data_IF_962961030415
#
_entry.id   IF_962961030415
#
_cell.length_a   1.000
_cell.length_b   1.000
_cell.length_c   1.000
_cell.angle_alpha   90.00
_cell.angle_beta   90.00
_cell.angle_gamma   90.00
#
_symmetry.space_group_name_H-M   'P 1'
#
loop_
_entity.id
_entity.type
_entity.pdbx_description
1 polymer ?
#
# COMPACT_ATOMS: atom_id res chain seq x y z
N UNK A 1 20.56 3.75 11.68
CA UNK A 1 20.03 5.12 11.63
C UNK A 1 18.70 4.82 12.41
N UNK A 2 18.48 5.74 13.14
CA UNK A 2 17.27 5.64 13.97
C UNK A 2 16.26 6.83 13.47
N UNK A 3 15.14 6.57 13.87
CA UNK A 3 14.10 7.13 12.93
C UNK A 3 12.99 7.07 14.60
N UNK A 4 12.95 8.57 14.41
CA UNK A 4 12.09 9.28 15.43
C UNK A 4 11.12 9.78 15.10
N UNK A 5 10.85 9.45 13.58
CA UNK A 5 9.14 9.86 13.15
C UNK A 5 9.02 9.28 11.76
N UNK A 6 7.89 8.66 11.65
CA UNK A 6 7.53 8.22 10.37
C UNK A 6 5.84 8.75 9.88
N UNK A 7 6.38 8.48 8.74
CA UNK A 7 4.64 9.39 8.28
C UNK A 7 4.49 8.42 7.00
N UNK A 8 3.29 7.70 6.88
CA UNK A 8 2.59 7.09 5.43
C UNK A 8 1.57 7.21 4.49
N UNK A 9 2.03 7.85 3.46
CA UNK A 9 1.13 8.39 2.21
C UNK A 9 0.86 6.81 1.29
N UNK A 10 -0.11 7.45 0.87
CA UNK A 10 -0.95 6.54 -0.12
C UNK A 10 -2.01 6.36 -0.35
N UNK A 11 -2.53 5.05 -0.62
CA UNK A 11 -3.80 4.73 -0.95
C UNK A 11 -3.92 4.06 0.16
N UNK A 12 -5.33 3.00 -0.11
CA UNK A 12 -6.27 2.18 0.66
C UNK A 12 -5.58 1.02 1.13
N UNK A 13 -4.11 0.59 0.65
CA UNK A 13 -3.10 -0.25 1.15
C UNK A 13 -2.78 0.61 2.59
N UNK A 14 -2.06 1.74 2.44
CA UNK A 14 -1.20 2.36 3.55
C UNK A 14 -2.67 2.60 4.67
N UNK A 15 -3.98 3.16 4.17
CA UNK A 15 -4.75 3.00 5.26
C UNK A 15 -4.79 1.63 5.96
N UNK A 16 -4.79 1.01 5.54
CA UNK A 16 -4.72 -0.54 6.28
C UNK A 16 -6.62 -1.18 6.32
N UNK A 17 -6.63 -0.62 4.76
CA UNK A 17 -8.22 -0.92 4.10
C UNK A 17 -8.54 -2.81 4.21
N UNK A 18 -9.34 -3.43 5.29
CA UNK A 18 -9.35 -4.70 5.74
C UNK A 18 -9.09 -5.19 6.49
N UNK A 19 -8.11 -4.70 6.93
CA UNK A 19 -7.34 -5.60 8.27
C UNK A 19 -8.57 -5.28 9.77
N UNK A 20 -7.94 -5.82 10.51
CA UNK A 20 -8.49 -5.72 11.92
C UNK A 20 -8.98 -4.11 12.30
N UNK A 21 -9.89 -3.96 13.38
CA UNK A 21 -10.27 -2.54 13.29
C UNK A 21 -9.61 -2.10 14.68
N UNK A 22 -8.72 -1.37 15.04
CA UNK A 22 -8.37 -0.49 16.57
C UNK A 22 -9.16 0.73 16.77
N UNK A 23 -9.97 0.88 17.57
CA UNK A 23 -10.71 2.23 17.83
C UNK A 23 -11.28 2.80 16.81
N UNK A 24 -11.91 1.97 16.04
CA UNK A 24 -12.76 2.51 14.47
C UNK A 24 -12.12 2.62 13.69
N UNK A 25 -10.50 2.57 13.30
CA UNK A 25 -9.18 2.25 12.19
C UNK A 25 -9.39 1.21 12.25
N UNK A 26 -9.26 1.27 10.63
CA UNK A 26 -8.35 -0.14 10.24
C UNK A 26 -7.02 -0.15 10.50
N UNK A 27 -6.04 -1.24 11.31
CA UNK A 27 -4.48 -1.02 12.03
C UNK A 27 -3.95 -1.07 10.58
N UNK A 28 -3.77 -1.90 9.28
CA UNK A 28 -3.09 -2.09 8.36
C UNK A 28 -1.28 -2.30 9.00
N UNK A 29 -0.98 -2.17 7.87
CA UNK A 29 0.50 -3.15 8.10
C UNK A 29 1.46 -1.44 8.16
N UNK A 30 0.85 -0.28 8.34
CA UNK A 30 1.72 0.35 8.75
C UNK A 30 1.98 0.90 10.18
N UNK A 31 0.47 1.00 10.78
CA UNK A 31 0.73 0.70 12.28
C UNK A 31 0.83 0.20 13.09
N UNK A 32 1.25 -1.27 12.49
CA UNK A 32 2.21 -2.53 13.19
C UNK A 32 3.12 -2.54 12.62
N UNK A 33 3.68 -1.63 11.96
CA UNK A 33 5.59 -0.89 11.78
C UNK A 33 5.95 0.04 12.44
N UNK A 34 4.60 1.47 12.80
CA UNK A 34 4.97 2.32 13.78
C UNK A 34 5.06 1.56 15.46
N UNK A 35 4.08 0.45 15.64
CA UNK A 35 3.86 0.08 17.15
C UNK A 35 5.58 -0.40 17.33
N UNK A 36 6.04 -1.25 16.51
CA UNK A 36 7.60 -1.95 16.67
C UNK A 36 8.54 -0.44 17.22
N UNK A 37 8.57 0.41 15.62
CA UNK A 37 9.25 1.88 15.94
C UNK A 37 8.71 2.03 17.00
N UNK A 38 7.96 2.68 17.69
CA UNK A 38 7.78 3.14 19.14
C UNK A 38 8.48 2.20 20.40
N UNK A 39 8.24 1.28 20.40
CA UNK A 39 8.59 0.16 21.14
C UNK A 39 10.99 -0.17 21.04
N UNK A 40 10.86 0.52 19.92
CA UNK A 40 12.30 1.06 19.68
C UNK A 40 13.19 2.38 19.60
N UNK A 41 12.44 3.09 19.63
CA UNK A 41 13.09 4.98 19.55
C UNK A 41 12.01 5.38 20.23
N UNK A 42 12.80 6.33 21.21
CA UNK A 42 12.54 7.08 22.23
C UNK A 42 11.71 8.40 21.00
N UNK A 43 10.91 8.79 22.07
CA UNK A 43 9.80 10.06 21.80
C UNK A 43 9.29 9.93 20.23
N UNK A 44 9.27 8.17 19.82
CA UNK A 44 8.72 8.03 18.38
C UNK A 44 7.00 8.72 17.87
N UNK A 45 7.27 9.57 16.93
CA UNK A 45 6.09 10.15 16.32
C UNK A 45 5.20 9.49 15.11
N UNK A 46 4.09 9.04 14.97
CA UNK A 46 3.41 8.45 13.31
C UNK A 46 2.50 9.45 13.37
N UNK A 47 2.79 9.46 11.29
CA UNK A 47 1.38 9.87 11.00
C UNK A 47 0.73 9.21 10.10
N UNK A 48 -0.15 9.08 9.37
CA UNK A 48 -0.67 7.89 8.68
C UNK A 48 -1.51 9.00 7.89
N UNK A 49 -1.19 9.58 6.35
CA UNK A 49 -2.07 10.46 5.79
C UNK A 49 -2.95 9.75 4.73
N UNK A 50 -2.44 8.16 5.06
CA UNK A 50 -3.17 7.83 3.77
C UNK A 50 -5.04 7.43 3.17
N UNK A 51 -5.20 7.75 1.89
CA UNK A 51 -7.12 7.72 1.85
C UNK A 51 -6.91 6.90 1.13
N UNK A 52 -8.11 5.57 0.95
CA UNK A 52 -8.17 4.60 0.31
C UNK A 52 -8.97 5.32 -1.18
N UNK A 53 -8.26 4.87 -2.58
CA UNK A 53 -8.96 4.77 -3.69
C UNK A 53 -8.06 6.34 -4.54
N UNK A 54 -7.39 7.24 -3.72
CA UNK A 54 -6.39 8.31 -4.33
C UNK A 54 -5.34 7.49 -5.26
N UNK A 55 -5.28 8.35 -6.16
CA UNK A 55 -4.25 8.10 -7.82
C UNK A 55 -3.25 9.43 -7.15
N UNK A 56 -1.97 8.67 -7.87
CA UNK A 56 -1.03 8.83 -7.81
C UNK A 56 -1.09 10.77 -7.54
N UNK A 57 -1.64 11.11 -8.47
CA UNK A 57 -1.44 12.96 -8.97
C UNK A 57 -2.40 13.53 -7.71
N UNK A 58 -3.37 12.98 -6.64
CA UNK A 58 -4.33 13.23 -5.67
C UNK A 58 -3.01 13.31 -4.55
N UNK A 59 -2.25 12.10 -4.70
CA UNK A 59 -1.21 11.74 -3.22
C UNK A 59 0.10 13.07 -3.71
N UNK A 60 -0.19 13.45 -4.70
CA UNK A 60 1.01 14.11 -4.97
C UNK A 60 0.38 15.73 -4.38
N UNK A 61 -0.46 16.07 -4.73
CA UNK A 61 -1.41 17.26 -4.56
C UNK A 61 -1.62 17.51 -3.23
N UNK A 62 -2.20 16.19 -2.38
CA UNK A 62 -3.26 16.25 -1.20
C UNK A 62 -2.01 15.83 -0.32
N UNK A 63 -1.51 15.36 -0.16
CA UNK A 63 -0.67 14.45 1.12
C UNK A 63 0.74 15.06 1.05
N UNK A 64 1.73 14.53 -0.10
CA UNK A 64 3.15 15.32 -0.10
C UNK A 64 3.42 16.51 -0.13
N UNK A 65 2.60 17.66 -0.05
CA UNK A 65 2.94 19.39 0.82
C UNK A 65 2.61 18.97 1.99
N UNK A 66 1.54 18.18 2.61
CA UNK A 66 1.48 18.06 3.87
C UNK A 66 3.00 17.31 4.72
N UNK A 67 3.07 16.20 3.97
CA UNK A 67 4.09 15.03 4.29
C UNK A 67 5.35 15.91 4.39
N UNK A 68 5.44 16.93 3.60
CA UNK A 68 6.77 17.81 3.68
C UNK A 68 6.86 18.69 4.94
N UNK A 69 6.07 19.21 5.08
CA UNK A 69 5.70 20.10 6.06
C UNK A 69 5.69 19.72 7.31
N UNK A 70 5.92 17.76 7.72
CA UNK A 70 6.21 17.34 8.71
C UNK A 70 7.29 17.13 8.90
N UNK A 71 8.00 16.79 7.82
CA UNK A 71 9.71 15.92 7.97
C UNK A 71 10.18 17.05 9.38
N UNK A 72 11.28 16.13 10.20
CA UNK A 72 11.88 16.36 10.96
C UNK A 72 13.58 15.80 10.86
N UNK A 73 13.91 16.55 9.35
CA UNK A 73 14.92 16.08 8.72
C UNK A 73 15.56 14.40 8.79
N UNK A 74 16.82 13.77 8.86
CA UNK A 74 16.88 12.77 8.47
C UNK A 74 16.47 11.54 9.22
N UNK A 75 16.13 11.85 10.55
CA UNK A 75 14.99 10.80 11.14
C UNK A 75 13.77 10.32 10.86
N UNK A 76 13.14 11.54 10.13
CA UNK A 76 11.93 11.35 9.72
C UNK A 76 12.06 10.23 8.65
N UNK A 77 11.17 8.89 8.39
CA UNK A 77 11.11 8.03 7.52
C UNK A 77 9.78 8.11 7.10
N UNK A 78 9.55 8.58 5.82
CA UNK A 78 8.06 8.21 4.73
C UNK A 78 8.38 7.03 3.79
N UNK A 79 7.12 6.63 3.94
CA UNK A 79 6.58 5.36 3.39
C UNK A 79 5.56 6.31 1.93
N UNK A 80 5.94 5.76 0.87
CA UNK A 80 5.15 6.32 0.13
C UNK A 80 4.60 4.85 -1.58
N UNK A 81 3.10 4.71 -1.29
CA UNK A 81 2.49 3.32 -1.80
C UNK A 81 1.07 3.89 -2.86
N UNK A 82 1.30 4.50 -3.62
CA UNK A 82 0.62 4.62 -4.92
C UNK A 82 0.86 4.63 -6.09
N UNK A 83 -0.72 4.00 -7.13
CA UNK A 83 -0.39 3.90 -8.34
C UNK A 83 -1.17 3.02 -8.45
N UNK A 84 -1.79 2.19 -8.21
CA UNK A 84 -2.50 0.70 -8.40
C UNK A 84 -3.78 1.37 -8.71
N UNK A 85 -4.34 2.01 -8.50
CA UNK A 85 -5.93 2.95 -8.50
C UNK A 85 -5.56 3.67 -9.98
N UNK A 86 -4.66 4.26 -10.21
CA UNK A 86 -4.59 4.38 -11.74
C UNK A 86 -4.35 3.65 -12.35
N UNK A 87 -3.30 2.51 -12.65
CA UNK A 87 -3.16 0.98 -13.47
C UNK A 87 -4.97 0.58 -14.10
N UNK A 88 -5.45 0.63 -12.61
CA UNK A 88 -6.29 -0.71 -13.16
C UNK A 88 -7.64 0.32 -13.55
N UNK A 89 -7.35 1.38 -13.82
CA UNK A 89 -8.16 2.67 -14.41
C UNK A 89 -8.44 1.92 -15.99
N UNK A 90 -9.77 2.16 -16.94
CA UNK A 90 -9.48 2.02 -18.03
C UNK A 90 -8.56 2.90 -18.97
N UNK A 91 -9.26 4.53 -18.43
CA UNK A 91 -8.27 5.75 -19.25
C UNK A 91 -7.38 5.84 -18.22
N UNK A 92 -6.40 5.07 -18.05
CA UNK A 92 -4.73 4.51 -17.40
C UNK A 92 -3.96 5.27 -18.48
N UNK A 93 -3.01 6.44 -17.81
CA UNK A 93 -2.52 7.79 -18.90
C UNK A 93 -0.71 7.21 -18.07
N UNK A 94 0.10 6.28 -18.56
CA UNK A 94 1.19 6.06 -18.05
C UNK A 94 2.70 7.08 -18.16
N UNK A 95 2.49 7.94 -19.11
CA UNK A 95 3.47 8.76 -18.90
C UNK A 95 2.76 10.48 -18.07
N UNK A 96 1.75 10.50 -17.66
CA UNK A 96 1.12 11.45 -17.00
C UNK A 96 1.39 10.97 -15.18
N UNK A 97 1.14 9.22 -15.27
CA UNK A 97 1.51 8.89 -14.09
C UNK A 97 2.93 8.47 -13.57
N UNK A 98 3.65 8.16 -14.04
CA UNK A 98 5.04 8.23 -14.02
C UNK A 98 5.54 9.65 -13.97
N UNK A 99 5.42 10.65 -14.83
CA UNK A 99 5.57 11.81 -14.38
C UNK A 99 5.33 12.82 -12.88
N UNK A 100 3.68 12.78 -12.50
CA UNK A 100 3.50 12.72 -11.44
C UNK A 100 3.77 11.94 -9.97
N UNK A 101 4.45 10.48 -10.65
CA UNK A 101 4.90 9.61 -9.37
C UNK A 101 6.71 10.31 -9.03
N UNK A 102 7.17 10.48 -10.43
CA UNK A 102 8.69 10.96 -10.21
C UNK A 102 8.33 12.57 -9.25
N UNK A 103 7.43 12.88 -9.53
CA UNK A 103 7.36 14.57 -9.08
C UNK A 103 7.53 13.94 -7.23
N UNK A 104 6.42 13.58 -7.25
CA UNK A 104 6.41 13.22 -5.71
C UNK A 104 7.04 12.46 -4.80
N UNK A 105 8.01 11.23 -5.52
CA UNK A 105 9.11 11.01 -4.78
C UNK A 105 10.21 11.84 -4.64
N UNK A 106 10.43 12.82 -5.79
CA UNK A 106 11.70 13.81 -5.96
C UNK A 106 11.75 15.03 -4.53
N UNK A 107 10.29 15.70 -4.37
CA UNK A 107 9.92 16.04 -3.41
C UNK A 107 10.03 15.85 -2.21
N UNK A 108 9.56 14.48 -1.92
CA UNK A 108 10.05 13.69 -0.76
C UNK A 108 10.98 13.82 -0.53
N UNK A 109 12.03 13.27 -1.39
CA UNK A 109 13.77 13.26 -0.80
C UNK A 109 14.10 14.65 -0.46
N UNK A 110 13.60 15.51 -1.15
CA UNK A 110 14.27 16.94 -1.14
C UNK A 110 13.94 17.63 0.01
N UNK A 111 13.07 17.09 0.88
CA UNK A 111 12.22 17.26 2.24
C UNK A 111 13.30 16.65 3.38
N UNK A 112 14.31 16.14 2.75
CA UNK A 112 15.95 15.45 3.65
C UNK A 112 15.28 14.28 4.31
N UNK A 113 14.12 13.84 4.39
CA UNK A 113 13.75 12.44 4.79
C UNK A 113 14.40 11.41 4.12
N UNK A 114 14.37 10.37 4.95
CA UNK A 114 14.26 8.95 4.39
C UNK A 114 12.97 8.19 3.78
N UNK A 115 13.14 8.01 2.46
CA UNK A 115 11.77 7.54 1.65
C UNK A 115 12.20 6.06 1.27
N UNK A 116 10.89 5.21 1.49
CA UNK A 116 10.70 3.99 1.35
C UNK A 116 9.42 4.05 0.17
N UNK A 117 9.68 2.97 -0.99
CA UNK A 117 8.91 3.24 -2.33
C UNK A 117 8.24 1.77 -2.12
N UNK A 118 7.37 1.35 -2.98
CA UNK A 118 7.25 -0.25 -3.11
C UNK A 118 6.58 -0.18 -4.60
N UNK A 119 7.03 -1.67 -4.84
CA UNK A 119 6.51 -2.13 -6.03
C UNK A 119 4.66 -2.61 -5.59
N UNK A 120 3.73 -2.51 -6.47
CA UNK A 120 2.63 -2.98 -6.32
C UNK A 120 2.82 -5.12 -6.98
N UNK A 121 1.89 -5.65 -6.39
CA UNK A 121 1.97 -6.69 -6.96
C UNK A 121 1.29 -7.02 -8.59
N UNK A 122 2.75 -7.57 -9.41
CA UNK A 122 2.35 -7.55 -11.09
C UNK A 122 1.24 -8.15 -11.18
N UNK A 123 0.81 -10.08 -11.14
CA UNK A 123 0.33 -11.02 -11.42
C UNK A 123 -0.77 -11.24 -9.97
N UNK A 124 -1.71 -10.92 -10.28
CA UNK A 124 -2.93 -11.68 -9.40
C UNK A 124 -3.09 -13.34 -9.53
N UNK A 125 -2.63 -13.85 -10.41
CA UNK A 125 -2.90 -15.37 -10.33
C UNK A 125 -3.91 -15.34 -11.96
N UNK A 126 -4.87 -14.27 -11.97
CA UNK A 126 -5.80 -14.54 -12.64
C UNK A 126 -5.94 -14.59 -14.07
N UNK A 127 -6.56 -15.67 -14.52
CA UNK A 127 -6.31 -15.94 -16.31
C UNK A 127 -7.35 -15.34 -16.94
N UNK A 128 -7.80 -14.14 -16.43
CA UNK A 128 -8.90 -13.51 -17.31
C UNK A 128 -7.92 -12.19 -18.44
N UNK A 129 -8.72 -11.32 -19.28
CA UNK A 129 -8.34 -10.65 -20.42
C UNK A 129 -7.46 -9.49 -19.70
N UNK A 130 -8.68 -9.24 -18.73
CA UNK A 130 -8.33 -8.11 -17.99
C UNK A 130 -7.14 -7.85 -17.15
N UNK A 131 -6.93 -9.43 -16.55
CA UNK A 131 -5.65 -9.55 -15.46
C UNK A 131 -4.27 -9.40 -16.30
N UNK A 132 -4.78 -9.50 -17.65
CA UNK A 132 -3.10 -10.12 -18.41
C UNK A 132 -2.95 -8.36 -18.89
N UNK A 133 -4.03 -7.63 -19.17
CA UNK A 133 -3.54 -5.90 -19.03
C UNK A 133 -3.08 -5.06 -18.29
N UNK A 134 -3.86 -5.67 -17.11
CA UNK A 134 -3.44 -5.14 -15.94
C UNK A 134 -2.01 -5.69 -15.47
N UNK A 135 -1.68 -6.57 -15.53
CA UNK A 135 -0.25 -7.38 -15.50
C UNK A 135 1.27 -6.48 -16.03
N UNK A 136 0.66 -6.52 -17.30
CA UNK A 136 1.16 -5.71 -18.31
C UNK A 136 2.34 -4.24 -17.52
N UNK A 137 0.38 -3.47 -17.70
CA UNK A 137 0.65 -1.84 -16.93
C UNK A 137 0.90 -2.33 -15.79
N UNK A 138 1.02 -2.95 -14.88
CA UNK A 138 1.96 -2.77 -13.12
C UNK A 138 3.49 -3.20 -13.77
N UNK A 139 3.52 -4.52 -14.45
CA UNK A 139 4.91 -4.62 -15.20
C UNK A 139 5.72 -2.76 -15.67
N UNK A 140 4.81 -1.92 -16.36
CA UNK A 140 5.25 -1.28 -16.55
C UNK A 140 6.00 0.16 -15.48
N UNK A 141 4.53 0.26 -14.56
CA UNK A 141 4.42 1.19 -13.49
C UNK A 141 5.51 0.34 -12.98
N UNK A 142 5.99 -0.72 -12.36
CA UNK A 142 6.78 -0.95 -11.15
C UNK A 142 8.02 -0.57 -11.45
N UNK A 143 8.29 -0.72 -13.29
CA UNK A 143 9.74 -0.86 -13.70
C UNK A 143 10.21 0.51 -13.38
N UNK A 144 9.08 1.80 -13.55
CA UNK A 144 9.08 2.77 -13.16
C UNK A 144 9.88 3.35 -11.83
N UNK A 145 8.55 3.02 -10.87
CA UNK A 145 9.44 2.72 -9.62
C UNK A 145 10.70 2.02 -9.34
N UNK A 146 11.07 1.59 -9.70
CA UNK A 146 12.07 0.91 -9.73
C UNK A 146 13.49 1.35 -10.05
N UNK A 147 13.42 1.97 -11.28
CA UNK A 147 14.37 3.21 -11.80
C UNK A 147 14.51 4.17 -10.62
N UNK A 148 13.12 5.24 -10.63
CA UNK A 148 13.08 5.99 -9.56
C UNK A 148 13.78 5.70 -7.94
N UNK A 149 13.32 4.53 -7.84
CA UNK A 149 13.90 4.42 -6.40
C UNK A 149 15.57 3.86 -6.35
N UNK A 150 16.01 3.35 -7.48
CA UNK A 150 18.03 3.84 -7.94
C UNK A 150 18.51 4.74 -8.14
N UNK A 151 17.65 5.81 -8.31
CA UNK A 151 18.07 6.97 -8.86
C UNK A 151 18.56 7.97 -8.02
N UNK A 152 17.26 7.93 -7.16
CA UNK A 152 17.43 8.65 -5.53
C UNK A 152 17.92 8.15 -4.71
N UNK A 153 18.32 6.90 -4.57
CA UNK A 153 18.75 6.02 -2.86
C UNK A 153 18.07 5.98 -2.33
N UNK A 154 16.23 5.54 -2.69
CA UNK A 154 15.26 5.31 -1.73
C UNK A 154 15.06 3.91 -1.48
N UNK A 155 14.77 3.30 -0.45
CA UNK A 155 14.84 1.84 -0.28
C UNK A 155 13.14 2.05 -0.62
N UNK A 156 13.41 0.91 -1.67
CA UNK A 156 12.63 -0.30 -2.11
C UNK A 156 12.12 -1.70 -1.70
N UNK A 157 10.75 -1.84 -1.43
CA UNK A 157 10.29 -2.94 -1.50
C UNK A 157 9.48 -3.40 -2.25
N UNK A 158 9.81 -4.71 -3.02
CA UNK A 158 9.44 -4.95 -4.07
C UNK A 158 8.84 -6.97 -4.22
N UNK A 159 7.04 -6.82 -4.18
CA UNK A 159 6.97 -8.16 -3.60
C UNK A 159 7.22 -9.34 -4.56
N UNK A 160 7.49 -8.44 -5.93
CA UNK A 160 7.28 -9.17 -7.15
C UNK A 160 8.69 -10.76 -6.95
N UNK A 161 9.59 -10.10 -6.16
CA UNK A 161 11.31 -11.13 -6.48
C UNK A 161 10.81 -12.05 -5.74
N UNK A 162 9.59 -12.02 -4.95
CA UNK A 162 8.90 -13.61 -4.24
C UNK A 162 8.03 -14.37 -4.85
N UNK A 163 8.00 -15.27 -5.14
CA UNK A 163 6.52 -15.84 -5.55
C UNK A 163 5.60 -16.11 -4.24
N UNK A 164 5.95 -16.22 -3.03
CA UNK A 164 5.33 -16.11 -1.81
C UNK A 164 4.21 -15.58 -1.34
N UNK A 165 4.42 -13.99 -2.05
CA UNK A 165 3.83 -13.37 -2.04
C UNK A 165 2.10 -13.05 -2.70
N UNK A 166 2.21 -14.19 -3.64
CA UNK A 166 0.99 -14.27 -4.54
C UNK A 166 -0.29 -15.48 -3.83
N UNK A 167 0.18 -15.39 -2.83
CA UNK A 167 -0.63 -16.51 -2.17
C UNK A 167 -2.60 -15.89 -1.56
N UNK A 168 -3.31 -16.30 -2.13
CA UNK A 168 -4.38 -15.58 -2.42
C UNK A 168 -4.98 -15.47 -0.81
N UNK A 169 -4.16 -16.23 0.39
CA UNK A 169 -4.44 -16.15 2.22
C UNK A 169 -3.97 -14.87 2.08
N UNK A 170 -3.56 -13.93 1.18
CA UNK A 170 -3.17 -12.47 2.13
C UNK A 170 -3.91 -11.57 1.36
N UNK A 171 -4.83 -11.77 0.88
CA UNK A 171 -6.13 -11.29 0.01
C UNK A 171 -7.29 -11.20 0.81
N UNK A 172 -8.56 -10.15 0.79
CA UNK A 172 -9.44 -10.10 1.56
C UNK A 172 -10.97 -11.09 0.55
N UNK A 173 -11.39 -10.97 1.14
CA UNK A 173 -13.02 -11.38 0.09
C UNK A 173 -13.14 -10.65 -0.96
N UNK A 174 -12.94 -9.48 -0.82
CA UNK A 174 -13.01 -8.33 -1.63
C UNK A 174 -12.36 -8.36 -3.59
N UNK A 175 -11.35 -9.46 -2.85
CA UNK A 175 -9.99 -10.09 -3.69
C UNK A 175 -9.13 -8.80 -4.47
N UNK A 176 -9.46 -7.56 -3.51
CA UNK A 176 -8.51 -6.54 -4.09
C UNK A 176 -7.81 -6.13 -2.88
N UNK A 177 -7.80 -6.41 -1.82
CA UNK A 177 -7.18 -5.64 -0.57
C UNK A 177 -6.52 -6.64 0.06
N UNK A 178 -5.88 -6.46 0.70
CA UNK A 178 -4.66 -7.05 2.15
C UNK A 178 -5.61 -7.62 3.01
N UNK A 179 -5.92 -8.74 3.56
CA UNK A 179 -6.67 -8.89 4.83
C UNK A 179 -5.34 -8.73 6.03
N UNK A 180 -5.93 -9.26 7.14
CA UNK A 180 -4.90 -8.80 8.53
C UNK A 180 -3.67 -9.96 8.46
N UNK A 181 -3.85 -11.28 7.74
CA UNK A 181 -2.67 -11.70 7.28
C UNK A 181 -1.35 -10.92 6.57
N UNK A 182 -2.52 -10.49 5.64
CA UNK A 182 -1.36 -9.25 4.00
C UNK A 182 -0.86 -8.61 4.65
N UNK A 183 -1.44 -7.74 6.08
CA UNK A 183 -1.27 -6.39 6.51
C UNK A 183 -0.17 -6.79 7.18
N UNK A 184 -0.02 -7.92 7.94
CA UNK A 184 0.72 -8.35 9.05
C UNK A 184 2.07 -8.77 8.07
N UNK A 185 2.46 -9.67 7.07
CA UNK A 185 3.40 -9.66 6.46
C UNK A 185 4.25 -8.68 5.54
N UNK A 186 3.26 -7.76 5.23
CA UNK A 186 3.96 -6.71 4.53
C UNK A 186 4.03 -5.65 5.82
N UNK A 187 4.04 -5.92 7.23
CA UNK A 187 5.00 -4.91 8.20
C UNK A 187 6.13 -5.91 8.68
N UNK A 188 6.34 -7.04 8.62
CA UNK A 188 7.33 -7.59 8.43
C UNK A 188 8.17 -7.76 7.66
N UNK A 189 8.14 -7.32 6.63
CA UNK A 189 8.51 -7.35 5.36
C UNK A 189 9.57 -5.60 5.35
N UNK A 190 8.85 -5.44 5.87
CA UNK A 190 9.15 -3.79 5.91
C UNK A 190 10.31 -3.55 7.17
N UNK A 191 9.69 -4.14 8.31
CA UNK A 191 10.81 -4.25 9.56
C UNK A 191 12.03 -4.81 9.49
N UNK A 192 11.70 -6.16 8.54
CA UNK A 192 13.02 -7.06 8.01
C UNK A 192 14.21 -5.65 6.96
N UNK A 193 13.49 -4.66 6.14
CA UNK A 193 14.05 -4.09 4.99
C UNK A 193 14.73 -2.91 6.06
N UNK A 194 14.14 -2.38 7.22
CA UNK A 194 14.83 -1.58 7.83
C UNK A 194 15.47 -2.06 8.71
N UNK A 195 16.27 -3.59 8.95
CA UNK A 195 16.55 -3.89 9.76
C UNK A 195 15.96 -3.79 11.47
N UNK A 196 14.79 -3.44 11.95
CA UNK A 196 14.04 -3.45 12.83
C UNK A 196 13.52 -5.35 13.30
N UNK A 197 13.43 -5.56 14.54
CA UNK A 197 12.94 -6.48 15.26
C UNK A 197 11.56 -7.27 14.27
N UNK A 198 11.30 -8.16 13.93
CA UNK A 198 10.53 -8.70 12.90
C UNK A 198 10.57 -10.44 13.22
N UNK A 199 9.21 -10.63 12.69
CA UNK A 199 9.10 -12.50 12.72
C UNK A 199 9.62 -13.01 12.04
N UNK A 200 10.74 -13.70 11.88
CA UNK A 200 11.87 -14.28 10.86
C UNK A 200 10.77 -15.40 9.84
N UNK A 201 10.05 -16.15 10.72
CA UNK A 201 9.22 -17.14 9.37
C UNK A 201 8.09 -15.86 8.52
N UNK A 202 8.02 -14.53 8.41
CA UNK A 202 6.85 -14.08 7.85
C UNK A 202 7.45 -14.70 6.21
N UNK A 203 8.72 -14.65 5.51
CA UNK A 203 9.11 -15.83 4.48
C UNK A 203 8.59 -16.58 4.41
N UNK A 204 8.09 -17.90 5.28
CA UNK A 204 7.84 -18.99 4.93
C UNK A 204 6.33 -19.08 3.77
N UNK A 205 6.46 -20.08 2.98
CA UNK A 205 5.53 -20.45 1.79
C UNK A 205 4.40 -20.80 2.91
N UNK A 206 3.20 -20.65 2.25
CA UNK A 206 2.32 -21.02 2.79
C UNK A 206 1.55 -22.36 1.64
N UNK A 207 0.81 -23.29 2.44
CA UNK A 207 0.44 -24.53 1.65
C UNK A 207 -0.39 -24.07 0.94
N UNK A 208 -0.03 -25.07 -0.04
CA UNK A 208 -1.24 -24.66 -1.41
C UNK A 208 -2.64 -24.32 -1.01
N UNK A 209 -3.26 -23.64 -1.68
CA UNK A 209 -4.42 -23.25 -1.30
C UNK A 209 -5.70 -24.55 -1.73
N UNK A 210 -6.44 -24.77 -0.96
CA UNK A 210 -7.36 -25.67 -1.09
C UNK A 210 -8.42 -25.17 -2.34
N UNK A 211 -8.17 -26.09 -3.13
CA UNK A 211 -9.42 -26.05 -4.35
C UNK A 211 -10.80 -26.53 -3.94
N UNK A 212 -11.74 -25.58 -4.44
CA UNK A 212 -12.79 -25.89 -3.74
C UNK A 212 -13.96 -26.60 -4.86
N UNK A 213 -14.88 -27.17 -4.09
CA UNK A 213 -15.54 -27.57 -5.20
C UNK A 213 -16.31 -26.59 -6.73
N UNK A 214 -16.52 -27.06 -7.55
CA UNK A 214 -17.44 -25.91 -8.57
C UNK A 214 -18.13 -25.16 -8.02
N UNK A 215 -19.48 -26.18 -7.57
CA UNK A 215 -20.41 -25.01 -6.98
C UNK A 215 -20.17 -24.50 -5.43
N UNK A 216 -19.04 -24.46 -4.91
CA UNK A 216 -18.81 -23.60 -3.82
C UNK A 216 -18.07 -22.37 -4.29
N UNK A 217 -17.10 -22.71 -5.62
CA UNK A 217 -16.54 -21.40 -6.44
C UNK A 217 -17.73 -20.55 -6.94
N UNK A 218 -19.03 -21.15 -7.53
CA UNK A 218 -19.75 -20.51 -7.94
C UNK A 218 -20.53 -19.59 -7.20
N UNK A 219 -20.77 -20.24 -6.11
CA UNK A 219 -21.00 -19.09 -4.64
C UNK A 219 -20.75 -18.20 -4.15
N UNK A 220 -19.16 -18.43 -3.92
CA UNK A 220 -18.73 -17.90 -3.63
C UNK A 220 -17.98 -16.29 -4.65
N UNK A 221 -18.07 -16.71 -6.53
CA UNK A 221 -17.90 -15.54 -7.38
C UNK A 221 -19.19 -14.79 -7.46
N UNK A 222 -20.24 -15.41 -6.90
CA UNK A 222 -22.20 -14.59 -7.39
C UNK A 222 -21.91 -13.89 -5.86
N UNK A 223 -21.85 -14.44 -4.61
CA UNK A 223 -21.52 -13.67 -3.58
C UNK A 223 -20.36 -12.34 -3.61
N UNK A 224 -19.60 -12.45 -4.24
CA UNK A 224 -18.50 -11.39 -4.49
C UNK A 224 -18.75 -10.38 -5.05
N UNK A 225 -19.31 -11.04 -6.67
CA UNK A 225 -20.46 -9.94 -7.51
C UNK A 225 -21.36 -9.45 -6.72
N UNK A 226 -21.80 -9.42 -6.09
CA UNK A 226 -23.10 -8.82 -5.14
C UNK A 226 -22.76 -7.75 -4.38
N UNK A 227 -21.69 -8.30 -3.26
CA UNK A 227 -21.14 -7.73 -2.17
C UNK A 227 -20.44 -6.69 -3.01
N UNK A 228 -19.06 -6.55 -4.18
CA UNK A 228 -18.33 -6.16 -4.03
C UNK A 228 -18.40 -5.95 -5.75
N UNK A 229 -18.55 -6.59 -6.47
CA UNK A 229 -18.15 -5.99 -7.67
C UNK A 229 -19.84 -4.89 -8.27
N UNK A 230 -21.24 -5.26 -7.64
CA UNK A 230 -22.09 -4.13 -8.26
C UNK A 230 -21.53 -3.07 -7.08
N UNK A 231 -21.29 -2.96 -6.19
CA UNK A 231 -21.24 -1.42 -5.49
C UNK A 231 -20.02 -0.90 -5.86
N UNK A 232 -18.75 -1.35 -6.51
CA UNK A 232 -17.82 -0.81 -7.15
C UNK A 232 -18.16 -0.27 -8.51
N UNK A 233 -19.26 -1.35 -9.27
CA UNK A 233 -19.13 -0.63 -10.33
C UNK A 233 -20.74 0.84 -10.38
N UNK A 234 -21.59 0.70 -9.42
CA UNK A 234 -22.18 2.27 -9.20
C UNK A 234 -21.66 3.44 -8.74
N UNK A 235 -20.78 3.12 -7.65
CA UNK A 235 -19.76 4.17 -7.71
C UNK A 235 -18.88 4.30 -9.10
N UNK A 236 -18.56 3.43 -9.67
CA UNK A 236 -17.38 4.34 -10.95
C UNK A 236 -18.56 4.38 -12.19
N UNK A 237 -19.92 4.50 -12.36
CA UNK A 237 -20.76 5.36 -12.71
C UNK A 237 -20.95 6.62 -12.36
N UNK A 238 -21.30 6.50 -10.45
CA UNK A 238 -21.40 8.22 -10.18
C UNK A 238 -20.12 8.55 -10.02
N UNK A 239 -19.54 8.49 -10.84
CA UNK A 239 -17.80 9.39 -10.77
C UNK A 239 -17.46 9.45 -9.14
N UNK A 240 -17.53 8.58 -8.41
CA UNK A 240 -17.19 8.65 -6.78
C UNK A 240 -16.21 7.39 -6.63
N UNK A 241 -15.33 7.95 -5.58
CA UNK A 241 -14.54 7.48 -4.79
C UNK A 241 -14.27 6.83 -3.76
N UNK A 242 -14.59 5.69 -2.89
CA UNK A 242 -14.69 5.53 -1.84
C UNK A 242 -13.95 5.59 -0.86
N UNK A 243 -13.09 6.72 -1.17
CA UNK A 243 -12.12 7.64 -0.30
C UNK A 243 -12.63 9.31 -0.07
N UNK A 244 -13.73 9.64 -0.70
CA UNK A 244 -14.55 11.05 -1.02
C UNK A 244 -15.24 11.61 0.04
N UNK A 245 -14.60 12.31 0.61
CA UNK A 245 -14.99 12.62 2.06
C UNK A 245 -14.46 12.50 3.32
N UNK A 246 -13.34 11.43 2.89
CA UNK A 246 -12.91 11.04 4.35
C UNK A 246 -11.43 11.88 4.45
N UNK A 247 -10.75 12.21 5.74
CA UNK A 247 -9.73 12.34 6.45
C UNK A 247 -8.73 11.13 6.69
N UNK A 248 -7.88 12.22 6.42
CA UNK A 248 -6.79 10.54 7.02
C UNK A 248 -6.90 10.43 8.43
N UNK A 249 -6.51 9.03 8.83
CA UNK A 249 -6.27 8.83 10.50
C UNK A 249 -5.98 9.41 10.94
N UNK A 250 -4.70 9.33 10.90
CA UNK A 250 -3.86 10.22 11.75
C UNK A 250 -3.25 10.68 10.90
N UNK A 251 -3.65 12.48 10.82
CA UNK A 251 -3.07 13.65 9.86
C UNK A 251 -2.08 14.34 10.17
N UNK A 252 -1.24 14.34 11.68
CA UNK A 252 -0.26 15.02 12.42
C UNK A 252 0.48 13.71 13.21
N UNK A 253 1.41 13.75 13.53
CA UNK A 253 2.62 13.35 13.93
C UNK A 253 2.31 13.26 15.46
N UNK A 254 1.36 11.89 15.78
CA UNK A 254 1.69 11.94 17.70
C UNK A 254 1.79 10.70 18.01
N UNK A 255 2.43 11.43 19.30
CA UNK A 255 3.70 10.45 20.10
C UNK A 255 2.61 8.94 20.18
N UNK A 256 3.50 8.07 19.54
CA UNK A 256 2.59 6.44 18.90
C UNK A 256 2.86 5.71 20.18
N UNK A 257 2.11 4.97 20.93
CA UNK A 257 1.61 4.02 21.92
C UNK A 257 1.17 2.77 21.50
N UNK A 258 1.98 1.45 21.44
CA UNK A 258 1.37 0.43 21.00
C UNK A 258 0.07 -0.16 21.89
#
# INVERSE_FOLDING_TARGET
MSYNRFIALGDSMTEGMQDEKIKGNYRGWADRVADVMASNYENFTYANLAIRGKKVGQVLREQVPVAVGLVNGPSTIISFHAGANDVIRPKYDPVKTFAEYDQAVRALIQSGATVMLFCVLEDSGAKTRAAKVWKLRFEAFNANVRKIASEVGAILLDPNQESSWRHPSFIHEDRLHLNSLGHYRVAQAVLARLSLPHDPSWRTPLPPPVKLPLVDQIKQNLRWFILYGIPWAIRRIRKKSSGDGRSPKYPAPTTWKP
#
